data_IF_318465106573
#
_entry.id   IF_318465106573
#
_cell.length_a   1.000
_cell.length_b   1.000
_cell.length_c   1.000
_cell.angle_alpha   90.00
_cell.angle_beta   90.00
_cell.angle_gamma   90.00
#
_symmetry.space_group_name_H-M   'P 1'
#
loop_
_entity.id
_entity.type
_entity.pdbx_description
1 polymer ?
#
# COMPACT_ATOMS: atom_id res chain seq x y z
N UNK A 1 -48.06 -0.99 -34.51
CA UNK A 1 -47.57 -1.75 -33.01
C UNK A 1 -46.06 -1.94 -32.86
N UNK A 2 -45.89 -3.47 -33.27
CA UNK A 2 -44.86 -4.31 -33.06
C UNK A 2 -43.57 -3.54 -33.22
N UNK A 3 -43.05 -2.74 -34.34
CA UNK A 3 -41.77 -1.72 -34.15
C UNK A 3 -41.58 -1.06 -33.00
N UNK A 4 -42.45 -0.29 -32.58
CA UNK A 4 -42.74 0.61 -31.53
C UNK A 4 -42.00 -0.03 -30.55
N UNK A 5 -43.00 -1.11 -30.17
CA UNK A 5 -42.63 -1.62 -28.72
C UNK A 5 -40.87 -2.21 -28.68
N UNK A 6 -40.26 -3.24 -29.78
CA UNK A 6 -39.19 -3.32 -30.12
C UNK A 6 -37.86 -2.29 -29.88
N UNK A 7 -38.35 -0.64 -30.99
CA UNK A 7 -37.88 0.27 -30.76
C UNK A 7 -37.54 1.04 -29.09
N UNK A 8 -38.38 0.47 -28.24
CA UNK A 8 -38.73 0.66 -26.56
C UNK A 8 -37.67 0.21 -26.16
N UNK A 9 -38.25 -1.25 -26.44
CA UNK A 9 -37.31 -2.39 -25.47
C UNK A 9 -35.81 -2.06 -25.72
N UNK A 10 -35.21 -1.86 -26.93
CA UNK A 10 -33.83 -1.78 -27.44
C UNK A 10 -33.17 -0.32 -26.64
N UNK A 11 -34.01 0.83 -26.55
CA UNK A 11 -34.05 2.05 -25.86
C UNK A 11 -33.47 1.61 -24.40
N UNK A 12 -34.70 0.94 -23.75
CA UNK A 12 -34.27 0.44 -22.42
C UNK A 12 -32.70 -0.47 -21.62
N UNK A 13 -33.07 -1.36 -22.75
CA UNK A 13 -32.00 -2.42 -23.03
C UNK A 13 -30.09 -1.34 -22.80
N UNK A 14 -30.28 -0.52 -23.63
CA UNK A 14 -28.63 0.20 -24.50
C UNK A 14 -28.96 1.32 -22.75
N UNK A 15 -29.84 1.71 -22.06
CA UNK A 15 -29.76 2.58 -20.95
C UNK A 15 -29.16 1.83 -19.83
N UNK A 16 -29.86 0.22 -19.70
CA UNK A 16 -28.90 -0.18 -18.57
C UNK A 16 -27.41 -1.07 -18.69
N UNK A 17 -27.02 -0.64 -19.60
CA UNK A 17 -25.60 -1.17 -20.36
C UNK A 17 -24.69 0.24 -19.80
N UNK A 18 -24.99 1.25 -19.85
CA UNK A 18 -24.34 1.95 -18.95
C UNK A 18 -23.87 2.54 -17.53
N UNK A 19 -24.55 1.57 -16.89
CA UNK A 19 -24.87 1.64 -15.22
C UNK A 19 -23.75 0.97 -14.79
N UNK A 20 -22.39 0.21 -15.55
CA UNK A 20 -21.14 0.06 -15.02
C UNK A 20 -20.23 0.81 -14.84
N UNK A 21 -20.86 1.56 -13.68
CA UNK A 21 -20.08 2.32 -12.62
C UNK A 21 -18.46 2.11 -12.31
N UNK A 22 -17.74 2.87 -12.67
CA UNK A 22 -16.37 2.40 -12.23
C UNK A 22 -15.91 2.55 -11.39
N UNK A 23 -16.06 1.57 -10.22
CA UNK A 23 -15.66 1.84 -8.77
C UNK A 23 -14.57 1.30 -8.86
N UNK A 24 -13.64 2.81 -8.66
CA UNK A 24 -12.32 2.42 -8.15
C UNK A 24 -11.93 2.38 -6.92
N UNK A 25 -11.55 1.36 -6.12
CA UNK A 25 -11.27 1.12 -4.85
C UNK A 25 -10.40 2.26 -3.71
N UNK A 26 -11.10 2.83 -2.52
CA UNK A 26 -10.44 3.27 -2.26
C UNK A 26 -9.48 2.91 -1.54
N UNK A 27 -8.00 3.30 -1.54
CA UNK A 27 -6.69 3.26 -1.22
C UNK A 27 -5.84 3.86 -0.11
N UNK A 28 -6.13 3.24 0.96
CA UNK A 28 -5.35 3.84 1.84
C UNK A 28 -3.70 3.55 2.64
N UNK A 29 -3.12 4.23 2.47
CA UNK A 29 -1.60 4.27 3.26
C UNK A 29 -0.75 4.96 4.71
N UNK A 30 -1.22 3.72 5.88
CA UNK A 30 -0.53 4.78 7.12
C UNK A 30 0.84 5.10 7.24
N UNK A 31 1.01 6.14 6.81
CA UNK A 31 2.30 7.13 7.19
C UNK A 31 2.91 7.50 8.64
N UNK A 32 2.16 7.78 9.19
CA UNK A 32 2.54 8.21 10.45
C UNK A 32 1.70 7.42 12.04
N UNK A 33 1.40 7.23 12.69
CA UNK A 33 0.76 6.91 13.83
C UNK A 33 1.14 7.63 15.25
N UNK A 34 -0.05 8.75 15.58
CA UNK A 34 0.37 9.13 16.91
C UNK A 34 -1.07 9.04 17.92
N UNK A 35 -1.22 9.46 19.36
CA UNK A 35 -2.12 9.49 20.23
C UNK A 35 -3.49 10.26 19.34
N UNK A 36 -4.38 9.66 19.00
CA UNK A 36 -5.31 9.83 18.53
C UNK A 36 -5.54 11.00 16.78
N UNK A 37 -4.23 10.51 16.50
CA UNK A 37 -3.95 11.12 15.23
C UNK A 37 -3.03 10.27 14.27
N UNK A 38 -3.48 9.99 12.66
CA UNK A 38 -2.39 9.12 11.77
C UNK A 38 -2.24 10.11 10.65
N UNK A 39 -1.30 9.84 10.26
CA UNK A 39 -0.96 10.42 8.78
C UNK A 39 -1.04 9.03 8.08
N UNK A 40 -1.57 10.23 6.71
CA UNK A 40 -2.43 9.00 5.83
C UNK A 40 -2.55 9.39 4.13
N UNK A 41 -1.96 8.52 3.83
CA UNK A 41 -1.87 8.72 1.95
C UNK A 41 -2.71 7.83 1.35
N UNK A 42 -4.07 8.56 0.84
CA UNK A 42 -5.44 8.45 0.29
C UNK A 42 -5.01 8.56 -1.53
N UNK A 43 -5.67 7.32 -1.80
CA UNK A 43 -5.09 7.13 -3.16
C UNK A 43 -3.91 8.07 -4.15
N UNK A 44 -2.53 7.24 -3.40
CA UNK A 44 -1.35 7.99 -3.97
C UNK A 44 -1.52 9.09 -3.37
N UNK A 45 -2.05 10.40 -3.10
CA UNK A 45 -2.28 11.52 -2.99
C UNK A 45 -1.15 12.32 -1.86
N UNK A 46 -1.10 13.65 -1.38
CA UNK A 46 0.22 13.88 -0.47
C UNK A 46 -0.47 13.31 0.88
N UNK A 47 0.40 13.21 1.57
CA UNK A 47 0.24 12.64 3.42
C UNK A 47 -0.70 14.04 3.84
N UNK A 48 -1.50 13.38 4.42
CA UNK A 48 -2.84 14.45 5.57
C UNK A 48 -2.44 13.66 6.66
N UNK A 49 -2.67 14.75 7.83
CA UNK A 49 -3.03 13.95 9.28
C UNK A 49 -3.92 14.17 9.18
N UNK A 50 -5.40 13.08 9.79
CA UNK A 50 -6.34 13.07 10.16
C UNK A 50 -6.37 12.63 11.85
N UNK A 51 -7.43 13.48 12.68
CA UNK A 51 -7.52 13.50 14.14
C UNK A 51 -8.74 12.27 14.03
N UNK A 52 -8.31 12.08 15.05
CA UNK A 52 -9.98 10.75 15.51
C UNK A 52 -10.87 11.75 14.96
N UNK A 53 -12.38 11.10 15.02
CA UNK A 53 -13.59 11.94 14.40
C UNK A 53 -13.43 12.70 13.21
N UNK A 54 -12.08 13.06 12.63
CA UNK A 54 -11.98 13.64 11.35
C UNK A 54 -12.10 12.71 10.03
N UNK A 55 -12.53 13.09 8.97
CA UNK A 55 -12.74 12.34 7.57
C UNK A 55 -12.07 13.35 6.48
N UNK A 56 -11.73 12.73 5.39
CA UNK A 56 -10.79 13.11 4.06
C UNK A 56 -11.06 11.81 3.05
N UNK A 57 -11.64 12.57 1.88
CA UNK A 57 -11.47 11.67 0.95
C UNK A 57 -12.20 10.40 0.76
N UNK A 58 -13.10 10.42 1.51
CA UNK A 58 -14.04 9.38 1.95
C UNK A 58 -13.78 8.13 3.48
N UNK A 59 -12.44 9.08 3.87
CA UNK A 59 -12.44 7.79 5.32
C UNK A 59 -12.04 8.82 6.16
N UNK A 60 -12.67 8.00 7.23
CA UNK A 60 -12.55 8.71 8.55
C UNK A 60 -12.28 7.67 9.72
N UNK A 61 -11.28 8.71 10.60
CA UNK A 61 -10.48 8.07 11.27
C UNK A 61 -11.46 7.89 13.02
N UNK A 62 -11.33 6.88 13.06
CA UNK A 62 -12.33 6.03 14.16
C UNK A 62 -11.46 5.93 15.85
N UNK A 63 -10.44 5.24 15.62
CA UNK A 63 -9.22 5.36 16.40
C UNK A 63 -7.44 5.57 16.61
N UNK A 64 -6.86 6.37 17.04
CA UNK A 64 -5.66 5.80 16.76
C UNK A 64 -4.49 5.69 17.77
N UNK A 65 -3.76 4.91 17.88
CA UNK A 65 -2.92 4.63 19.14
C UNK A 65 -1.11 5.10 18.56
N UNK A 66 -0.45 4.22 19.38
CA UNK A 66 1.22 4.20 18.29
C UNK A 66 1.65 3.06 17.59
N UNK A 67 0.64 2.26 17.26
CA UNK A 67 0.39 1.09 16.42
C UNK A 67 -0.28 0.59 15.38
N UNK A 68 -1.46 1.09 15.93
CA UNK A 68 -2.28 0.79 14.99
C UNK A 68 -3.56 2.12 14.76
N UNK A 69 -4.31 2.43 13.62
CA UNK A 69 -5.13 3.18 13.71
C UNK A 69 -6.45 2.34 13.00
N UNK A 70 -7.65 2.78 13.38
CA UNK A 70 -8.95 1.96 13.13
C UNK A 70 -9.57 3.26 11.93
N UNK A 71 -10.23 2.61 10.86
CA UNK A 71 -10.34 3.64 9.73
C UNK A 71 -11.82 3.61 9.41
N UNK A 72 -12.42 4.03 9.14
CA UNK A 72 -13.71 3.66 8.00
C UNK A 72 -13.81 3.89 6.93
N UNK A 73 -13.61 3.23 5.97
CA UNK A 73 -13.40 3.24 3.93
C UNK A 73 -14.51 2.98 3.84
N UNK A 74 -15.10 3.84 3.06
CA UNK A 74 -16.36 3.32 2.16
C UNK A 74 -17.22 2.45 3.07
N UNK A 75 -17.55 3.14 4.68
CA UNK A 75 -18.43 2.54 5.30
C UNK A 75 -17.95 1.31 6.07
N UNK A 76 -17.07 0.36 5.90
CA UNK A 76 -16.52 -0.72 6.48
C UNK A 76 -15.27 0.04 7.08
N UNK A 77 -15.18 -0.67 8.36
CA UNK A 77 -14.25 -0.58 9.50
C UNK A 77 -12.83 -1.17 9.15
N UNK A 78 -12.26 -1.03 9.10
CA UNK A 78 -10.58 -1.91 9.00
C UNK A 78 -9.51 -1.01 9.76
N UNK A 79 -8.82 -1.76 10.32
CA UNK A 79 -7.76 -1.41 11.62
C UNK A 79 -6.49 -1.63 10.84
N UNK A 80 -5.85 -0.87 10.42
CA UNK A 80 -4.06 -0.67 9.64
C UNK A 80 -2.90 -0.16 11.40
N UNK A 81 -2.28 -0.87 10.70
CA UNK A 81 -0.40 -0.42 11.60
C UNK A 81 0.39 0.35 10.54
N UNK A 82 1.39 0.65 11.22
CA UNK A 82 2.68 1.38 10.22
C UNK A 82 2.93 0.74 9.18
N UNK A 83 2.52 1.53 8.16
CA UNK A 83 3.67 0.58 6.71
C UNK A 83 2.44 -0.34 6.03
N UNK A 84 0.82 -0.49 6.85
CA UNK A 84 -0.01 -1.00 6.28
C UNK A 84 -0.83 -0.35 5.07
N UNK A 85 -1.33 -0.89 4.34
CA UNK A 85 -2.67 -0.64 2.99
C UNK A 85 -3.81 -1.16 3.19
N UNK A 86 -4.74 -0.37 2.54
CA UNK A 86 -5.89 -1.16 2.87
C UNK A 86 -6.21 -0.79 1.40
N UNK A 87 -7.01 -1.39 0.62
CA UNK A 87 -8.23 -1.58 -0.47
C UNK A 87 -9.26 -2.07 -0.83
N UNK A 88 -10.16 -0.87 -0.18
CA UNK A 88 -11.27 -1.76 -0.43
C UNK A 88 -12.04 -1.85 -1.81
N UNK A 89 -12.42 -3.19 -1.85
CA UNK A 89 -12.30 -3.53 -3.61
C UNK A 89 -11.88 -4.82 -3.56
N UNK A 90 -10.73 -4.85 -3.30
CA UNK A 90 -9.68 -6.68 -3.39
C UNK A 90 -10.18 -7.44 -2.60
N UNK A 91 -10.54 -8.37 -2.81
CA UNK A 91 -9.93 -9.59 -1.66
C UNK A 91 -9.10 -8.94 -0.73
N UNK A 92 -9.22 -9.31 0.56
CA UNK A 92 -8.11 -9.35 1.57
C UNK A 92 -7.32 -10.74 2.01
N UNK A 93 -6.47 -10.30 0.37
CA UNK A 93 -5.85 -11.99 0.48
C UNK A 93 -4.30 -10.93 -0.48
N UNK A 94 -3.56 -10.27 0.38
CA UNK A 94 -2.10 -10.33 0.35
C UNK A 94 -2.17 -8.89 1.62
N UNK A 95 -1.81 -9.34 2.76
CA UNK A 95 -1.00 -8.66 3.88
C UNK A 95 0.14 -8.84 3.44
N UNK A 96 0.26 -7.52 2.77
CA UNK A 96 1.85 -6.89 2.03
C UNK A 96 2.72 -7.05 3.33
N UNK A 97 3.50 -8.25 3.40
CA UNK A 97 4.91 -8.18 4.55
C UNK A 97 5.29 -6.56 4.52
N UNK A 98 4.96 -6.17 5.73
CA UNK A 98 5.73 -4.97 6.18
C UNK A 98 6.70 -5.15 6.71
N UNK A 99 7.83 -4.09 6.75
CA UNK A 99 9.10 -4.05 7.95
C UNK A 99 9.62 -2.62 8.15
N UNK A 100 9.84 -2.22 9.31
CA UNK A 100 10.19 -0.95 10.01
C UNK A 100 11.46 -0.94 10.58
N UNK A 101 12.20 -0.66 9.78
CA UNK A 101 13.74 -0.13 10.06
C UNK A 101 14.04 1.08 11.12
N UNK A 102 14.39 1.07 11.90
CA UNK A 102 15.07 2.58 12.57
C UNK A 102 16.51 2.39 12.14
N UNK A 103 16.67 4.13 12.00
CA UNK A 103 18.14 4.42 12.03
C UNK A 103 19.35 3.94 12.58
N UNK A 104 20.43 3.08 12.55
CA UNK A 104 20.96 3.46 13.38
C UNK A 104 21.52 4.80 14.02
N UNK A 105 22.96 4.48 14.69
CA UNK A 105 23.33 6.02 15.48
C UNK A 105 23.97 7.08 14.47
N UNK A 106 24.03 6.85 13.84
CA UNK A 106 24.82 7.78 12.43
C UNK A 106 23.67 7.85 11.54
N UNK A 107 22.53 7.30 11.52
CA UNK A 107 21.16 8.06 10.57
C UNK A 107 21.12 6.89 9.64
N UNK A 108 21.63 6.07 9.25
CA UNK A 108 21.60 4.97 8.27
C UNK A 108 20.12 3.71 8.65
N UNK A 109 20.23 3.27 7.97
CA UNK A 109 19.10 2.15 7.71
C UNK A 109 19.83 0.92 7.57
N UNK A 110 19.79 0.10 8.38
CA UNK A 110 20.45 -1.19 7.82
C UNK A 110 19.85 -2.48 8.09
N UNK A 111 19.62 -3.53 7.45
CA UNK A 111 18.71 -4.71 7.86
C UNK A 111 19.40 -5.58 7.17
N UNK A 112 19.39 -6.80 7.78
CA UNK A 112 19.75 -8.00 7.80
C UNK A 112 19.24 -8.70 6.41
N UNK A 113 19.81 -9.03 5.15
CA UNK A 113 19.13 -9.44 4.10
C UNK A 113 19.94 -11.17 3.87
N UNK A 114 19.02 -12.04 3.31
CA UNK A 114 19.34 -13.21 2.73
C UNK A 114 19.49 -13.59 1.50
N UNK A 115 20.28 -13.59 0.85
CA UNK A 115 20.69 -14.01 -0.63
C UNK A 115 21.53 -15.76 -0.80
N UNK A 116 20.76 -16.27 -1.47
CA UNK A 116 21.41 -17.44 -1.83
C UNK A 116 21.78 -17.95 -0.20
N UNK A 117 20.41 -18.07 0.43
CA UNK A 117 21.43 -19.14 1.73
C UNK A 117 22.22 -17.93 2.83
N UNK A 118 22.88 -17.00 2.24
CA UNK A 118 24.02 -16.39 2.79
C UNK A 118 23.13 -14.85 3.52
N UNK A 119 23.40 -15.28 4.91
CA UNK A 119 22.62 -13.33 5.10
C UNK A 119 23.88 -12.88 5.80
N UNK A 120 23.73 -11.34 5.07
CA UNK A 120 24.31 -10.50 5.05
C UNK A 120 23.95 -8.95 5.23
N UNK A 121 24.72 -8.04 5.72
CA UNK A 121 24.10 -6.66 6.38
C UNK A 121 24.00 -5.70 5.36
N UNK A 122 22.92 -5.37 4.88
CA UNK A 122 22.97 -4.03 3.75
C UNK A 122 21.89 -2.90 4.12
N UNK A 123 22.58 -1.78 3.58
CA UNK A 123 22.69 -0.65 4.27
C UNK A 123 21.19 -0.15 2.76
N UNK A 124 20.60 0.87 3.26
CA UNK A 124 18.91 1.14 2.35
C UNK A 124 19.66 2.49 1.61
N UNK A 125 19.83 2.28 0.70
CA UNK A 125 20.23 3.66 0.03
C UNK A 125 19.08 3.58 -1.87
N UNK A 126 18.44 4.75 -1.66
CA UNK A 126 17.65 5.24 -1.91
C UNK A 126 17.92 6.10 -3.63
N UNK A 127 19.21 6.11 -3.98
CA UNK A 127 19.68 6.40 -4.91
C UNK A 127 19.93 5.35 -6.17
N UNK A 128 19.91 4.25 -5.27
CA UNK A 128 20.49 3.16 -5.81
C UNK A 128 19.52 2.39 -6.75
N UNK A 129 19.43 2.38 -8.20
CA UNK A 129 19.30 1.54 -9.02
C UNK A 129 19.44 -0.36 -9.54
N UNK A 130 20.44 -0.41 -8.41
CA UNK A 130 20.85 -1.79 -8.37
C UNK A 130 21.64 -1.98 -7.43
N UNK A 131 21.99 -3.30 -6.71
CA UNK A 131 22.59 -3.82 -5.56
C UNK A 131 24.01 -3.68 -5.84
N UNK A 132 24.58 -3.22 -4.83
CA UNK A 132 26.21 -2.82 -4.79
C UNK A 132 27.09 -4.06 -4.02
N UNK A 133 27.47 -4.64 -4.37
CA UNK A 133 28.18 -5.85 -2.93
C UNK A 133 29.68 -6.05 -3.53
N UNK A 134 30.50 -6.06 -2.48
CA UNK A 134 31.89 -5.98 -3.06
C UNK A 134 32.00 -7.38 -3.27
N UNK A 135 33.55 -7.98 -4.03
CA UNK A 135 33.32 -9.86 -4.15
C UNK A 135 33.80 -10.28 -3.44
N UNK A 136 33.99 -10.02 -1.93
CA UNK A 136 33.60 -11.17 -0.55
C UNK A 136 32.27 -11.76 -0.72
N UNK A 137 31.56 -10.57 -0.64
CA UNK A 137 29.98 -11.11 0.06
C UNK A 137 29.55 -11.54 -1.86
N UNK A 138 29.78 -11.09 -2.41
CA UNK A 138 29.63 -12.14 -3.73
C UNK A 138 29.66 -13.65 -3.75
N UNK A 139 31.11 -13.92 -3.08
CA UNK A 139 31.53 -15.16 -2.81
C UNK A 139 30.54 -15.94 -2.07
N UNK A 140 30.28 -15.15 -1.17
CA UNK A 140 29.89 -15.73 0.18
C UNK A 140 28.30 -15.89 -0.13
N UNK A 141 27.30 -15.27 -0.68
CA UNK A 141 26.29 -15.39 -1.17
C UNK A 141 26.15 -16.19 -2.10
N UNK A 142 27.33 -17.24 -2.81
CA UNK A 142 27.56 -18.01 -4.12
C UNK A 142 27.14 -16.93 -5.35
N UNK A 143 27.38 -15.47 -5.79
CA UNK A 143 26.87 -15.26 -6.79
C UNK A 143 28.34 -15.24 -8.11
N UNK A 144 28.33 -15.33 -9.07
CA UNK A 144 29.28 -15.52 -10.24
C UNK A 144 29.05 -14.23 -11.02
N UNK A 145 29.64 -12.86 -10.29
CA UNK A 145 29.83 -11.73 -10.29
C UNK A 145 31.19 -11.38 -11.41
N UNK A 146 31.81 -12.40 -11.85
CA UNK A 146 32.90 -12.80 -13.35
C UNK A 146 31.70 -12.98 -14.83
N UNK A 147 30.95 -13.67 -14.57
CA UNK A 147 29.51 -13.57 -15.26
C UNK A 147 28.70 -12.87 -15.80
N UNK A 148 28.77 -11.59 -14.92
CA UNK A 148 27.54 -11.18 -14.95
C UNK A 148 26.15 -11.29 -14.29
N UNK A 149 25.85 -12.35 -13.78
CA UNK A 149 24.90 -12.99 -12.80
C UNK A 149 24.56 -11.93 -11.33
#
# INVERSE_FOLDING_TARGET
MKQQVLRRMMLFAVSMLFANVCAAATQVNIVGLFSNKAVVIINGGKPKTLSVGQTSNGVKLLAADSQMATLQIEGKTTQLGMGQAASVGGNASNATSSVTLYANREGHFVSDCQINGATLKFLVDTGATTVALNSGDAKFANIDYKRGE
#
